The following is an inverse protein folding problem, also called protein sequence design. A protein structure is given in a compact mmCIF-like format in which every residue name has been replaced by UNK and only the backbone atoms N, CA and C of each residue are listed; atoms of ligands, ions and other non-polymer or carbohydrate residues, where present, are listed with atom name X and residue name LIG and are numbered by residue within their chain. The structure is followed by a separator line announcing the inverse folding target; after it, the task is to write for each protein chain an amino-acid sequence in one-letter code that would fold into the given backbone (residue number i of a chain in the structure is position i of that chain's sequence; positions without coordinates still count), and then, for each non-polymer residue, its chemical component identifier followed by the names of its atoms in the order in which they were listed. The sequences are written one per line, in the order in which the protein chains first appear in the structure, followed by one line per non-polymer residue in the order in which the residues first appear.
data_IF_589451474137
#
_entry.id   IF_589451474137
#
_cell.length_a   1.000
_cell.length_b   1.000
_cell.length_c   1.000
_cell.angle_alpha   90.00
_cell.angle_beta   90.00
_cell.angle_gamma   90.00
#
_symmetry.space_group_name_H-M   'P 1'
#
loop_
_entity.id
_entity.type
_entity.pdbx_description
1 polymer ?
#
# COMPACT_ATOMS: atom_id res chain seq x y z
N UNK A 1 32.64 -27.07 23.30
CA UNK A 1 32.88 -26.01 22.16
C UNK A 1 31.59 -26.33 20.91
N UNK A 2 30.34 -26.58 20.98
CA UNK A 2 29.60 -26.76 20.06
C UNK A 2 29.21 -25.69 19.40
N UNK A 3 29.79 -24.99 18.21
CA UNK A 3 29.77 -24.27 17.29
C UNK A 3 28.63 -24.87 16.53
N UNK A 4 27.18 -23.73 17.18
CA UNK A 4 25.77 -24.04 16.56
C UNK A 4 26.04 -22.97 15.49
N UNK A 5 26.45 -23.38 14.23
CA UNK A 5 26.17 -22.77 13.17
C UNK A 5 24.88 -22.08 13.09
N UNK A 6 24.58 -21.05 13.15
CA UNK A 6 23.22 -20.61 12.80
C UNK A 6 23.29 -20.99 11.15
N UNK A 7 22.36 -21.51 11.06
CA UNK A 7 21.62 -21.14 9.46
C UNK A 7 20.90 -20.49 9.08
N UNK A 8 21.10 -19.39 8.52
CA UNK A 8 20.33 -18.44 7.64
C UNK A 8 19.80 -19.05 6.82
N UNK A 9 18.25 -19.09 6.89
CA UNK A 9 17.90 -20.40 5.78
C UNK A 9 18.06 -19.20 4.74
N UNK A 10 18.37 -19.92 3.77
CA UNK A 10 18.32 -19.09 2.46
C UNK A 10 17.02 -18.61 1.95
N UNK A 11 16.92 -17.10 2.30
CA UNK A 11 15.73 -16.20 1.45
C UNK A 11 14.97 -16.99 0.16
N UNK A 12 14.03 -17.70 0.66
CA UNK A 12 13.00 -18.47 -0.97
C UNK A 12 13.00 -17.39 -1.84
N UNK A 13 13.37 -17.74 -2.84
CA UNK A 13 13.24 -16.58 -4.31
C UNK A 13 11.35 -16.27 -4.17
N UNK A 14 11.10 -15.11 -4.26
CA UNK A 14 9.56 -14.54 -4.46
C UNK A 14 8.98 -15.27 -5.91
N UNK A 15 9.79 -15.71 -6.80
CA UNK A 15 9.96 -16.42 -8.38
C UNK A 15 9.29 -15.12 -8.92
N UNK A 16 9.28 -13.64 -8.68
CA UNK A 16 9.05 -12.72 -9.30
C UNK A 16 10.29 -12.11 -9.84
N UNK A 17 10.60 -11.82 -11.00
CA UNK A 17 11.39 -10.57 -12.14
C UNK A 17 11.66 -9.70 -11.19
N UNK A 18 12.99 -9.12 -10.70
CA UNK A 18 12.72 -7.92 -9.87
C UNK A 18 12.60 -7.94 -8.57
N UNK A 19 11.84 -8.49 -7.84
CA UNK A 19 11.07 -8.17 -6.81
C UNK A 19 12.04 -9.56 -5.52
N UNK A 20 13.64 -9.09 -4.69
CA UNK A 20 13.97 -9.64 -3.73
C UNK A 20 13.13 -10.09 -2.89
N UNK A 21 13.44 -11.11 -1.85
CA UNK A 21 12.90 -11.48 -0.72
C UNK A 21 13.44 -10.57 0.29
N UNK A 22 12.58 -10.05 1.17
CA UNK A 22 12.84 -9.23 2.32
C UNK A 22 13.26 -9.77 3.41
N UNK A 23 14.38 -9.62 4.19
CA UNK A 23 14.51 -10.42 5.09
C UNK A 23 13.82 -10.68 7.01
N UNK A 24 13.07 -9.15 6.37
CA UNK A 24 12.02 -9.33 7.62
C UNK A 24 10.45 -8.54 7.37
N UNK A 25 10.23 -8.95 6.65
CA UNK A 25 8.81 -8.61 5.85
C UNK A 25 7.90 -7.03 7.01
N UNK A 26 7.54 -8.62 7.84
CA UNK A 26 6.37 -7.94 8.39
C UNK A 26 6.43 -7.04 9.60
N UNK A 27 7.83 -6.89 9.88
CA UNK A 27 7.85 -5.04 10.98
C UNK A 27 8.13 -4.04 9.73
N UNK A 28 8.94 -4.28 8.86
CA UNK A 28 8.98 -3.45 7.57
C UNK A 28 7.66 -2.95 7.31
N UNK A 29 6.76 -3.78 7.07
CA UNK A 29 5.05 -3.04 6.56
C UNK A 29 4.28 -2.62 7.75
N UNK A 30 4.68 -3.01 8.66
CA UNK A 30 4.10 -2.61 9.77
C UNK A 30 4.51 -0.89 10.29
N UNK A 31 6.26 -0.85 10.02
CA UNK A 31 6.43 0.47 10.09
C UNK A 31 5.88 1.39 9.10
N UNK A 32 5.65 0.92 7.64
CA UNK A 32 4.98 1.63 6.61
C UNK A 32 3.53 2.06 6.87
N UNK A 33 2.92 0.87 7.22
CA UNK A 33 1.79 1.40 7.62
C UNK A 33 1.59 2.57 8.77
N UNK A 34 2.34 2.74 9.65
CA UNK A 34 1.83 3.39 10.99
C UNK A 34 2.61 4.73 10.14
N UNK A 35 3.49 4.78 9.29
CA UNK A 35 3.98 6.14 8.34
C UNK A 35 3.11 6.66 7.84
N UNK A 36 2.30 5.88 7.01
CA UNK A 36 0.58 6.24 5.89
C UNK A 36 -0.08 7.18 6.61
N UNK A 37 -0.40 6.26 7.83
CA UNK A 37 -1.69 6.81 8.77
C UNK A 37 -1.32 8.17 9.09
N UNK A 38 0.31 8.71 9.91
CA UNK A 38 0.28 9.32 10.91
C UNK A 38 0.26 10.62 9.60
N UNK A 39 0.72 10.74 7.90
CA UNK A 39 0.92 10.83 7.02
C UNK A 39 -0.07 11.77 6.59
N UNK A 40 -1.08 10.60 6.44
CA UNK A 40 -2.72 11.04 6.20
C UNK A 40 -3.03 11.87 7.17
N UNK A 41 -3.20 12.21 8.48
CA UNK A 41 -3.16 13.26 9.27
C UNK A 41 -2.80 14.81 8.85
N UNK A 42 -2.44 14.89 7.58
CA UNK A 42 -1.72 16.10 6.90
C UNK A 42 -3.12 16.36 5.62
N UNK A 43 -3.85 15.57 5.52
CA UNK A 43 -4.64 15.57 4.50
C UNK A 43 -6.32 15.96 5.27
N UNK A 44 -7.14 16.71 4.52
CA UNK A 44 -8.42 16.87 5.31
C UNK A 44 -9.51 15.95 5.43
N UNK A 45 -9.94 15.82 6.51
CA UNK A 45 -11.01 15.34 7.13
C UNK A 45 -12.51 14.59 6.42
N UNK A 46 -12.60 15.59 4.94
CA UNK A 46 -13.72 15.55 4.15
C UNK A 46 -13.13 14.72 2.53
N UNK A 47 -11.50 14.55 2.90
CA UNK A 47 -11.28 13.99 1.50
C UNK A 47 -11.05 12.81 1.37
N UNK A 48 -12.00 11.93 0.64
CA UNK A 48 -12.40 10.92 0.22
C UNK A 48 -11.60 9.66 -0.07
N UNK A 49 -10.03 10.32 -0.37
CA UNK A 49 -9.11 9.79 -0.67
C UNK A 49 -8.47 9.14 0.53
N UNK A 50 -7.90 10.36 1.77
CA UNK A 50 -8.06 10.04 3.06
C UNK A 50 -8.84 8.90 3.82
N UNK A 51 -10.23 8.84 3.52
CA UNK A 51 -11.34 7.85 4.21
C UNK A 51 -10.88 6.71 3.63
N UNK A 52 -10.82 6.70 2.70
CA UNK A 52 -10.24 5.53 1.60
C UNK A 52 -9.15 4.29 2.30
N UNK A 53 -7.63 5.50 1.95
CA UNK A 53 -6.63 4.64 2.60
C UNK A 53 -6.21 4.35 3.88
N UNK A 54 -7.10 5.11 4.78
CA UNK A 54 -7.38 5.04 5.86
C UNK A 54 -7.76 3.67 6.44
N UNK A 55 -8.94 3.74 5.73
CA UNK A 55 -9.75 1.95 6.25
C UNK A 55 -8.91 1.22 5.82
N UNK A 56 -8.18 1.29 4.40
CA UNK A 56 -7.31 -0.10 4.23
C UNK A 56 -6.25 -0.20 4.90
N UNK A 57 -5.72 1.01 5.04
CA UNK A 57 -4.57 0.39 5.65
C UNK A 57 -4.85 0.12 6.93
N UNK A 58 -5.79 0.49 7.49
CA UNK A 58 -6.16 0.21 8.96
C UNK A 58 -6.46 -1.56 9.03
N UNK A 59 -7.07 -1.96 8.42
CA UNK A 59 -7.46 -2.86 8.28
C UNK A 59 -6.56 -3.86 7.69
N UNK A 60 -5.84 -3.67 7.29
CA UNK A 60 -4.61 -4.56 6.64
C UNK A 60 -3.18 -4.03 7.75
N UNK A 61 -3.50 -3.78 8.59
CA UNK A 61 -2.29 -3.13 10.08
C UNK A 61 -3.10 -4.51 10.65
N UNK A 62 -3.87 -4.22 10.83
CA UNK A 62 -4.55 -5.22 11.62
C UNK A 62 -4.23 -6.84 11.34
N UNK A 63 -5.01 -7.52 10.22
CA UNK A 63 -4.30 -8.55 9.83
C UNK A 63 -3.09 -8.73 9.93
N UNK A 64 -1.60 -7.99 9.89
CA UNK A 64 -0.75 -7.95 10.23
C UNK A 64 0.08 -8.38 11.95
N UNK A 65 -0.76 -7.08 12.37
CA UNK A 65 -0.57 -7.22 13.42
C UNK A 65 -1.22 -8.43 14.59
N UNK A 66 -2.40 -9.15 14.21
CA UNK A 66 -2.92 -10.73 14.71
C UNK A 66 -2.06 -11.54 13.92
N UNK A 67 -1.38 -11.74 12.87
CA UNK A 67 -0.78 -13.00 12.23
C UNK A 67 0.27 -12.96 11.98
N UNK A 68 1.33 -13.92 12.76
CA UNK A 68 2.57 -14.32 12.86
C UNK A 68 3.02 -14.53 11.49
N UNK A 69 2.40 -15.39 10.94
CA UNK A 69 2.89 -16.28 9.55
C UNK A 69 3.09 -15.45 8.19
N UNK A 70 3.51 -15.17 7.54
CA UNK A 70 3.60 -14.36 6.21
C UNK A 70 2.55 -14.87 5.31
N UNK A 71 2.62 -16.78 5.11
CA UNK A 71 1.61 -17.53 4.17
C UNK A 71 0.16 -16.98 4.50
N UNK A 72 -0.16 -17.34 5.96
CA UNK A 72 -1.21 -16.76 6.53
C UNK A 72 -1.92 -15.60 5.87
N UNK A 73 -1.22 -14.08 6.32
CA UNK A 73 -1.27 -12.85 6.12
C UNK A 73 -1.43 -12.51 4.78
N UNK A 74 -1.10 -13.25 3.47
CA UNK A 74 -0.83 -13.43 2.31
C UNK A 74 -1.92 -13.59 1.80
N UNK A 75 -2.64 -14.54 2.17
CA UNK A 75 -4.08 -15.48 1.87
C UNK A 75 -4.98 -14.79 2.97
N UNK A 76 -5.00 -14.37 3.68
CA UNK A 76 -5.67 -13.28 4.25
C UNK A 76 -6.11 -11.92 3.84
N UNK A 77 -4.88 -11.50 3.18
CA UNK A 77 -4.71 -9.88 2.42
C UNK A 77 -5.32 -10.32 1.08
N UNK A 78 -5.01 -11.58 0.56
CA UNK A 78 -5.44 -11.58 -1.04
C UNK A 78 -4.76 -10.86 -1.98
N UNK A 79 -4.02 -9.66 -1.60
CA UNK A 79 -3.00 -8.81 -2.45
C UNK A 79 -2.07 -9.14 -2.89
N UNK A 80 -1.37 -10.52 -3.62
CA UNK A 80 -0.14 -10.95 -3.87
C UNK A 80 0.44 -11.22 -2.26
N UNK A 81 2.23 -11.41 -3.13
CA UNK A 81 3.13 -11.94 -1.65
C UNK A 81 3.46 -10.15 -0.87
N UNK A 82 4.27 -10.83 0.34
CA UNK A 82 4.39 -10.16 1.15
C UNK A 82 5.32 -9.12 1.08
N UNK A 83 6.10 -8.97 -0.21
CA UNK A 83 7.24 -8.13 -0.50
C UNK A 83 6.43 -7.11 -1.74
N UNK A 84 5.29 -7.74 -2.20
CA UNK A 84 4.57 -7.11 -3.33
C UNK A 84 4.01 -5.89 -2.49
N UNK A 85 3.41 -5.92 -1.09
CA UNK A 85 2.50 -5.15 -0.36
C UNK A 85 3.72 -4.45 0.21
N UNK A 86 4.53 -4.80 0.59
CA UNK A 86 5.61 -3.17 0.93
C UNK A 86 6.19 -2.69 -0.17
N UNK A 87 6.20 -2.84 -1.45
CA UNK A 87 6.06 -2.29 -2.50
C UNK A 87 5.21 -0.84 -2.61
N UNK A 88 3.74 -1.70 -2.33
CA UNK A 88 2.75 -0.64 -2.58
C UNK A 88 2.19 0.34 -0.79
N UNK A 89 3.08 -0.42 0.05
CA UNK A 89 3.21 0.57 0.82
C UNK A 89 3.84 1.87 0.84
N UNK A 90 4.95 1.79 0.07
CA UNK A 90 5.82 2.38 -0.48
C UNK A 90 5.10 3.77 -1.49
N UNK A 91 5.02 3.17 -2.25
CA UNK A 91 3.93 3.91 -3.38
C UNK A 91 2.97 4.12 -3.15
N UNK A 92 2.24 3.90 -2.23
CA UNK A 92 1.34 4.65 -1.25
C UNK A 92 1.73 5.83 -0.42
N UNK A 93 2.44 5.18 0.34
CA UNK A 93 3.97 6.53 0.87
C UNK A 93 3.67 8.11 0.11
N UNK A 94 4.59 7.37 -0.71
CA UNK A 94 4.95 8.41 -2.15
C UNK A 94 3.53 8.81 -2.48
N UNK A 95 2.89 8.58 -3.29
CA UNK A 95 1.80 9.40 -3.44
C UNK A 95 1.21 9.80 -2.69
N UNK A 96 1.11 10.06 -1.06
CA UNK A 96 -0.04 10.66 -0.64
C UNK A 96 0.99 12.29 -0.33
N UNK A 97 2.28 12.06 -0.60
CA UNK A 97 3.14 13.22 -0.51
C UNK A 97 2.99 14.08 -2.18
N UNK A 98 2.39 13.56 -2.79
CA UNK A 98 1.95 13.94 -4.08
C UNK A 98 0.68 14.26 -4.21
N UNK A 99 -0.30 13.75 -3.52
CA UNK A 99 -1.94 13.94 -3.43
C UNK A 99 -1.98 15.49 -2.36
N UNK A 100 -1.03 15.88 -1.52
CA UNK A 100 -0.90 16.74 -0.78
C UNK A 100 -0.35 18.39 -1.61
N UNK A 101 0.41 18.05 -2.66
CA UNK A 101 0.64 18.86 -3.53
C UNK A 101 -0.63 18.99 -4.72
N UNK A 102 -0.89 18.16 -5.22
CA UNK A 102 -2.47 18.56 -6.40
C UNK A 102 -3.80 18.79 -5.58
N UNK A 103 -4.01 18.35 -4.56
CA UNK A 103 -5.08 18.36 -3.82
C UNK A 103 -6.33 18.38 -4.51
N UNK A 104 -6.42 17.00 -4.95
CA UNK A 104 -7.52 16.28 -5.55
C UNK A 104 -9.47 16.17 -5.17
N UNK A 105 -9.29 16.97 -3.43
CA UNK A 105 -10.43 16.86 -2.86
C UNK A 105 -10.57 18.11 -3.64
N UNK A 106 -10.41 19.24 -4.13
CA UNK A 106 -10.78 20.47 -4.23
C UNK A 106 -11.68 20.95 -5.52
N UNK A 107 -12.15 21.90 -5.65
CA UNK A 107 -13.24 21.22 -6.65
C UNK A 107 -12.50 21.47 -8.51
N UNK A 108 -12.95 20.67 -9.55
CA UNK A 108 -12.74 20.87 -10.70
C UNK A 108 -12.31 21.99 -11.06
N UNK A 109 -10.97 22.21 -11.70
CA UNK A 109 -10.20 23.28 -12.16
C UNK A 109 -10.99 24.14 -13.65
N UNK A 110 -11.28 22.92 -14.07
CA UNK A 110 -11.92 23.69 -15.45
C UNK A 110 -13.06 22.47 -15.98
N UNK A 111 -14.42 23.07 -16.10
CA UNK A 111 -15.33 22.52 -16.65
C UNK A 111 -15.17 21.93 -17.77
N UNK A 112 -16.19 20.62 -18.24
CA UNK A 112 -15.77 19.76 -19.33
C UNK A 112 -16.52 21.21 -20.00
N UNK A 113 -16.46 21.36 -21.83
CA UNK A 113 -16.83 22.25 -22.50
C UNK A 113 -17.59 21.33 -23.44
N UNK A 114 -18.73 22.55 -23.23
CA UNK A 114 -20.33 21.76 -23.91
C UNK A 114 -19.85 20.56 -25.65
N UNK A 115 -20.55 19.93 -25.41
CA UNK A 115 -20.40 18.39 -26.05
C UNK A 115 -19.36 17.88 -25.98
N UNK A 116 -18.07 17.95 -25.39
CA UNK A 116 -17.13 17.50 -25.01
C UNK A 116 -17.10 15.91 -24.61
N UNK A 117 -18.02 15.18 -24.04
CA UNK A 117 -18.62 13.90 -24.01
C UNK A 117 -19.64 13.69 -24.84
N UNK A 118 -20.28 13.90 -25.62
CA UNK A 118 -21.34 13.65 -26.28
C UNK A 118 -20.54 12.62 -27.54
N UNK A 119 -20.58 11.50 -27.52
CA UNK A 119 -19.93 10.46 -28.42
C UNK A 119 -21.24 10.55 -29.35
N UNK A 120 -21.24 9.34 -30.27
CA UNK A 120 -21.84 8.96 -31.71
C UNK A 120 -22.70 8.35 -31.31
N UNK A 121 -23.97 8.85 -31.10
CA UNK A 121 -25.31 7.72 -30.93
C UNK A 121 -25.66 7.03 -32.06
N UNK A 122 -25.79 5.69 -31.59
CA UNK A 122 -26.09 4.83 -33.04
C UNK A 122 -27.64 4.99 -33.15
N UNK A 123 -27.76 5.48 -34.51
CA UNK A 123 -29.25 5.17 -34.99
C UNK A 123 -29.70 3.52 -35.71
#
# INVERSE_FOLDING_TARGET
MRLFRILRSAAKSTGLTGLMSHPNPRPALVDLYKQTITRLSALPDHAVYRQSVESITLERLKVVEETEDVEEIEKKLGSGLIEELIHQAQDELYLIGKMEEWKPWEELEAPAPDGQWEYFERK
#
